data_IF_879026267427
#
_entry.id   IF_879026267427
#
_cell.length_a   1.000
_cell.length_b   1.000
_cell.length_c   1.000
_cell.angle_alpha   90.00
_cell.angle_beta   90.00
_cell.angle_gamma   90.00
#
_symmetry.space_group_name_H-M   'P 1'
#
loop_
_entity.id
_entity.type
_entity.pdbx_description
1 polymer ?
#
# COMPACT_ATOMS: atom_id res chain seq x y z
N UNK A 1 -16.30 -3.48 -6.16
CA UNK A 1 -15.11 -4.41 -7.67
C UNK A 1 -15.32 -5.96 -6.29
N UNK A 2 -14.68 -6.38 -7.13
CA UNK A 2 -14.50 -8.19 -6.83
C UNK A 2 -13.10 -8.24 -6.77
N UNK A 3 -12.30 -8.00 -7.68
CA UNK A 3 -10.98 -8.38 -8.76
C UNK A 3 -9.53 -7.58 -8.89
N UNK A 4 -10.16 -6.61 -9.31
CA UNK A 4 -8.49 -5.46 -8.93
C UNK A 4 -8.52 -5.10 -7.73
N UNK A 5 -8.72 -4.70 -6.51
CA UNK A 5 -8.52 -3.95 -5.29
C UNK A 5 -8.34 -4.70 -4.46
N UNK A 6 -7.47 -3.89 -3.47
CA UNK A 6 -6.72 -4.74 -2.23
C UNK A 6 -7.77 -4.72 -0.81
N UNK A 7 -8.31 -3.59 -0.93
CA UNK A 7 -9.57 -3.38 -0.20
C UNK A 7 -10.79 -3.46 -0.50
N UNK A 8 -11.24 -4.76 -0.70
CA UNK A 8 -12.67 -5.35 -0.56
C UNK A 8 -13.44 -6.88 0.27
N UNK A 9 -14.78 -7.01 0.02
CA UNK A 9 -15.40 -7.82 0.97
C UNK A 9 -14.70 -9.36 1.07
N UNK A 10 -13.68 -9.70 0.26
CA UNK A 10 -13.06 -10.82 0.27
C UNK A 10 -11.10 -10.33 0.53
N UNK A 11 -11.25 -9.27 1.04
CA UNK A 11 -9.93 -8.91 1.38
C UNK A 11 -8.88 -8.79 0.32
N UNK A 12 -8.94 -8.71 -1.14
CA UNK A 12 -8.44 -8.65 -2.34
C UNK A 12 -7.67 -9.93 -2.49
N UNK A 13 -8.35 -11.41 -2.11
CA UNK A 13 -7.41 -12.50 -2.47
C UNK A 13 -7.46 -12.45 -4.25
N UNK A 14 -7.94 -12.29 -5.30
CA UNK A 14 -8.41 -12.07 -6.06
C UNK A 14 -6.72 -11.54 -6.71
N UNK A 15 -6.62 -10.51 -6.41
CA UNK A 15 -5.56 -9.45 -6.70
C UNK A 15 -4.46 -10.14 -6.78
N UNK A 16 -4.43 -10.61 -5.36
CA UNK A 16 -3.24 -11.37 -4.60
C UNK A 16 -2.64 -12.66 -5.70
N UNK A 17 -4.01 -13.14 -5.75
CA UNK A 17 -3.77 -14.75 -6.49
C UNK A 17 -2.84 -14.23 -7.94
N UNK A 18 -3.17 -12.87 -8.78
CA UNK A 18 -2.71 -12.84 -10.02
C UNK A 18 -1.52 -12.18 -10.01
N UNK A 19 -1.46 -11.49 -8.91
CA UNK A 19 0.07 -10.61 -8.81
C UNK A 19 0.69 -11.99 -8.14
N UNK A 20 0.79 -13.20 -7.43
CA UNK A 20 1.33 -14.01 -7.09
C UNK A 20 1.56 -14.76 -8.37
N UNK A 21 1.11 -15.05 -9.54
CA UNK A 21 1.27 -15.50 -10.73
C UNK A 21 2.09 -15.01 -11.70
N UNK A 22 1.81 -13.63 -11.50
CA UNK A 22 2.70 -12.70 -12.22
C UNK A 22 4.81 -12.50 -10.74
N UNK A 23 4.50 -12.80 -10.33
CA UNK A 23 5.81 -12.73 -9.07
C UNK A 23 6.54 -14.26 -9.59
N UNK A 24 5.83 -15.49 -9.68
CA UNK A 24 6.42 -16.44 -9.84
C UNK A 24 7.06 -16.38 -11.88
N UNK A 25 6.49 -15.96 -13.12
CA UNK A 25 6.81 -15.18 -14.08
C UNK A 25 8.42 -14.67 -13.72
N UNK A 26 8.09 -13.61 -13.27
CA UNK A 26 9.70 -12.13 -12.79
C UNK A 26 10.60 -13.42 -12.13
N UNK A 27 10.25 -14.11 -11.35
CA UNK A 27 10.97 -14.91 -10.50
C UNK A 27 12.05 -16.09 -11.62
N UNK A 28 11.24 -16.76 -12.34
CA UNK A 28 12.20 -17.21 -13.69
C UNK A 28 12.73 -16.09 -14.50
N UNK A 29 12.19 -15.49 -14.73
CA UNK A 29 12.37 -14.17 -15.61
C UNK A 29 13.76 -13.22 -14.88
N UNK A 30 14.95 -13.62 -14.87
CA UNK A 30 16.43 -13.35 -14.29
C UNK A 30 16.78 -12.10 -14.37
N UNK A 31 16.66 -11.50 -15.42
CA UNK A 31 17.10 -10.21 -16.17
C UNK A 31 15.86 -9.17 -15.70
N UNK A 32 14.56 -9.74 -15.74
CA UNK A 32 13.87 -8.79 -15.70
C UNK A 32 13.38 -8.19 -14.24
N UNK A 33 13.14 -6.99 -13.66
CA UNK A 33 12.80 -6.26 -13.01
C UNK A 33 11.72 -5.04 -12.92
N UNK A 34 10.95 -5.27 -12.20
CA UNK A 34 9.56 -4.18 -11.85
C UNK A 34 9.29 -3.41 -10.83
N UNK A 35 8.82 -1.85 -10.88
CA UNK A 35 8.51 -1.59 -9.84
C UNK A 35 7.15 -1.06 -10.13
N UNK A 36 6.09 -1.96 -8.82
CA UNK A 36 4.66 -1.94 -9.06
C UNK A 36 4.13 -0.96 -8.49
N UNK A 37 2.96 -0.15 -8.81
CA UNK A 37 2.97 0.84 -8.02
C UNK A 37 0.93 0.47 -6.88
N UNK A 38 1.08 1.09 -5.94
CA UNK A 38 0.26 0.78 -5.11
C UNK A 38 -0.13 1.93 -4.84
N UNK A 39 -1.74 2.71 -4.32
CA UNK A 39 -2.01 3.82 -4.34
C UNK A 39 -2.19 3.84 -2.66
N UNK A 40 -1.67 5.07 -2.19
CA UNK A 40 -2.46 5.35 -0.63
C UNK A 40 -3.29 7.01 -0.85
N UNK A 41 -4.44 6.87 -0.55
CA UNK A 41 -5.39 8.34 -0.99
C UNK A 41 -5.40 9.06 0.49
N UNK A 42 -4.48 8.90 1.42
CA UNK A 42 -4.88 9.52 2.61
C UNK A 42 -6.33 10.18 3.13
N UNK A 43 -6.74 9.09 2.64
CA UNK A 43 -8.47 9.45 3.20
C UNK A 43 -8.83 8.82 5.01
N UNK A 44 -8.06 8.05 5.34
CA UNK A 44 -7.94 8.03 6.87
C UNK A 44 -6.06 6.94 7.26
N UNK A 45 -5.83 7.10 8.40
CA UNK A 45 -4.73 6.81 8.94
C UNK A 45 -4.63 5.25 8.85
N UNK A 46 -5.21 4.54 9.12
CA UNK A 46 -5.64 3.20 8.75
C UNK A 46 -5.19 2.35 7.35
N UNK A 47 -5.03 3.38 6.47
CA UNK A 47 -4.89 2.48 5.32
C UNK A 47 -3.33 2.00 4.95
N UNK A 48 -2.69 2.44 5.97
CA UNK A 48 -0.94 1.88 5.14
C UNK A 48 -1.22 0.69 6.22
N UNK A 49 -2.45 0.79 7.29
CA UNK A 49 -1.71 -0.22 8.10
C UNK A 49 -2.44 -1.64 7.54
N UNK A 50 -3.64 -1.32 6.51
CA UNK A 50 -5.14 -2.35 5.84
C UNK A 50 -3.90 -2.87 4.77
N UNK A 51 -3.13 -2.03 3.73
CA UNK A 51 -2.14 -2.01 2.75
C UNK A 51 -1.17 -3.32 3.14
N UNK A 52 -0.67 -2.45 4.16
CA UNK A 52 0.61 -3.18 5.15
C UNK A 52 0.04 -5.06 5.06
N UNK A 53 -0.70 -5.34 5.76
CA UNK A 53 -1.44 -6.19 6.25
C UNK A 53 -1.96 -6.94 4.80
N UNK A 54 -2.40 -6.51 4.02
CA UNK A 54 -2.78 -7.07 2.83
C UNK A 54 -1.66 -7.96 2.35
N UNK A 55 -0.45 -6.94 2.35
CA UNK A 55 0.79 -7.74 1.60
C UNK A 55 1.74 -8.77 2.25
N UNK A 56 1.62 -8.60 3.65
CA UNK A 56 2.17 -9.98 4.75
C UNK A 56 1.49 -10.55 4.46
N UNK A 57 0.04 -10.60 5.00
CA UNK A 57 -0.61 -11.82 4.96
C UNK A 57 -0.76 -12.89 3.67
N UNK A 58 -0.60 -11.85 2.36
CA UNK A 58 -0.77 -12.71 1.26
C UNK A 58 0.56 -13.22 0.84
N UNK A 59 1.87 -12.93 1.41
CA UNK A 59 3.03 -12.90 0.95
C UNK A 59 3.49 -12.51 -0.15
N UNK A 60 3.22 -11.14 -0.82
CA UNK A 60 3.48 -10.65 -1.42
C UNK A 60 4.55 -10.00 -2.04
N UNK A 61 6.05 -10.75 -1.74
CA UNK A 61 7.30 -10.58 -1.68
C UNK A 61 8.00 -11.49 -3.01
N UNK A 62 9.21 -10.71 -3.94
CA UNK A 62 9.77 -10.59 -5.10
C UNK A 62 11.04 -10.33 -4.98
N UNK A 63 12.03 -10.81 -5.08
CA UNK A 63 13.50 -10.45 -5.46
C UNK A 63 13.66 -9.29 -6.28
N UNK A 64 12.96 -9.81 -7.35
CA UNK A 64 12.78 -8.89 -8.97
C UNK A 64 11.58 -7.41 -9.08
N UNK A 65 11.11 -7.30 -8.11
CA UNK A 65 9.65 -6.68 -7.46
C UNK A 65 10.44 -5.66 -6.47
N UNK A 66 9.51 -4.57 -6.69
CA UNK A 66 10.08 -3.64 -5.95
C UNK A 66 8.50 -2.71 -5.52
N UNK A 67 8.04 -2.26 -4.75
CA UNK A 67 6.83 -1.41 -4.80
C UNK A 67 6.93 -0.17 -4.49
N UNK A 68 6.33 0.66 -5.57
CA UNK A 68 6.23 2.58 -5.75
C UNK A 68 4.63 2.69 -4.75
N UNK A 69 4.95 3.56 -4.05
CA UNK A 69 3.69 4.38 -3.41
C UNK A 69 3.22 5.77 -4.21
N UNK A 70 2.05 5.23 -4.43
CA UNK A 70 1.44 5.96 -5.70
C UNK A 70 0.56 7.25 -4.38
N UNK A 71 0.51 8.79 -4.88
CA UNK A 71 -0.51 9.91 -3.99
C UNK A 71 -1.49 10.12 -4.95
N UNK A 72 -2.70 9.75 -4.81
CA UNK A 72 -3.61 10.54 -6.55
C UNK A 72 -3.93 11.97 -5.27
N UNK A 73 -3.53 13.23 -6.46
CA UNK A 73 -4.32 14.41 -6.17
C UNK A 73 -5.66 14.63 -5.93
N UNK A 74 -6.13 13.90 -5.05
CA UNK A 74 -7.70 13.89 -5.49
C UNK A 74 -8.28 15.11 -4.34
N UNK A 75 -7.45 15.64 -3.65
CA UNK A 75 -7.71 16.11 -2.36
C UNK A 75 -9.30 17.12 -2.32
N UNK A 76 -9.74 17.48 -3.62
CA UNK A 76 -10.75 18.27 -3.62
C UNK A 76 -12.19 17.79 -3.73
N UNK A 77 -11.84 16.15 -3.71
CA UNK A 77 -13.24 15.21 -4.24
C UNK A 77 -13.16 14.91 -2.56
N UNK A 78 -11.90 14.63 -1.69
CA UNK A 78 -11.82 14.03 -0.66
C UNK A 78 -12.56 14.67 0.57
N UNK A 79 -12.16 16.59 0.36
CA UNK A 79 -12.77 17.39 1.05
C UNK A 79 -13.92 17.60 0.81
N UNK A 80 -14.91 16.95 0.23
CA UNK A 80 -16.10 16.77 -0.35
C UNK A 80 -17.03 15.47 0.46
N UNK A 81 -16.15 14.18 0.85
CA UNK A 81 -16.25 12.82 0.62
C UNK A 81 -16.25 12.68 2.01
N UNK A 82 -14.86 12.81 2.29
CA UNK A 82 -14.27 12.21 3.88
C UNK A 82 -14.98 13.19 4.86
N UNK A 83 -15.66 12.30 5.96
CA UNK A 83 -16.02 13.48 6.81
C UNK A 83 -14.30 13.58 7.76
N UNK A 84 -14.29 14.74 8.57
CA UNK A 84 -13.47 15.38 9.60
C UNK A 84 -12.05 15.56 8.67
N UNK A 85 -12.32 15.67 6.99
CA UNK A 85 -11.23 16.21 6.36
C UNK A 85 -11.26 17.57 5.92
N UNK A 86 -11.00 18.43 6.94
CA UNK A 86 -11.29 20.07 6.92
C UNK A 86 -9.97 20.96 6.32
N UNK A 87 -9.15 20.24 6.20
CA UNK A 87 -8.16 21.19 5.27
C UNK A 87 -7.12 20.21 4.83
N UNK A 88 -5.84 20.56 3.76
CA UNK A 88 -5.18 19.78 3.30
C UNK A 88 -4.09 18.98 3.89
N UNK A 89 -3.74 19.79 5.40
CA UNK A 89 -2.70 18.96 6.36
C UNK A 89 -3.24 17.68 6.90
N UNK A 90 -4.71 18.04 6.91
CA UNK A 90 -5.25 16.38 7.00
C UNK A 90 -4.99 15.23 6.54
N UNK A 91 -5.33 15.44 5.22
CA UNK A 91 -4.77 14.46 4.20
C UNK A 91 -3.29 13.85 4.50
N UNK A 92 -2.74 15.09 4.33
CA UNK A 92 -0.83 15.19 4.67
C UNK A 92 -0.53 13.95 5.93
N UNK A 93 -1.36 14.63 7.12
CA UNK A 93 -1.09 13.98 8.38
C UNK A 93 -1.29 12.17 7.92
N UNK A 94 -2.94 11.86 7.21
CA UNK A 94 -3.00 11.01 7.19
C UNK A 94 -2.19 9.71 6.41
N UNK A 95 -1.29 10.52 5.35
CA UNK A 95 -0.08 10.10 4.31
C UNK A 95 0.88 9.71 5.56
N UNK A 96 1.43 10.49 6.03
CA UNK A 96 2.74 10.59 6.62
C UNK A 96 3.11 10.08 8.43
N UNK A 97 2.21 10.51 9.12
CA UNK A 97 1.97 9.99 10.26
C UNK A 97 2.05 8.89 10.68
N UNK A 98 1.54 7.63 9.85
CA UNK A 98 1.85 6.42 10.39
C UNK A 98 3.44 5.43 9.82
N UNK A 99 3.64 6.57 8.87
CA UNK A 99 5.27 6.36 8.36
C UNK A 99 6.15 6.84 9.47
N UNK A 100 6.14 8.18 10.42
CA UNK A 100 6.90 8.74 11.07
C UNK A 100 6.38 7.92 12.08
N UNK A 101 5.30 7.18 12.47
CA UNK A 101 5.26 6.48 13.95
C UNK A 101 5.82 5.10 13.96
N UNK A 102 5.78 4.34 12.68
CA UNK A 102 6.15 3.24 12.52
C UNK A 102 8.34 3.27 12.11
N UNK A 103 8.77 4.80 11.61
CA UNK A 103 10.00 5.01 11.43
C UNK A 103 10.81 4.78 12.94
N UNK A 104 9.60 5.94 14.36
CA UNK A 104 10.27 5.90 15.42
C UNK A 104 10.45 4.66 16.31
N UNK A 105 9.17 3.79 16.04
CA UNK A 105 9.17 2.56 16.83
C UNK A 105 8.50 1.31 15.67
N UNK A 106 9.16 0.60 15.37
CA UNK A 106 8.92 -0.82 14.42
C UNK A 106 7.62 -0.82 15.09
N UNK A 107 7.52 -1.52 16.11
CA UNK A 107 6.49 -2.11 17.15
C UNK A 107 5.24 -1.78 17.08
N UNK A 108 5.17 -0.60 16.88
CA UNK A 108 3.84 0.20 16.42
C UNK A 108 2.64 -0.24 15.00
N UNK A 109 3.66 -0.64 14.63
CA UNK A 109 3.45 -0.74 12.95
C UNK A 109 3.93 -2.28 12.38
N UNK A 110 4.00 -3.66 12.75
CA UNK A 110 4.83 -4.29 12.71
C UNK A 110 4.26 -4.96 11.22
N UNK A 111 3.51 -4.89 10.66
CA UNK A 111 3.13 -5.67 9.39
C UNK A 111 3.77 -4.11 8.06
N UNK A 112 3.55 -3.05 8.40
CA UNK A 112 3.63 -2.18 8.17
C UNK A 112 5.23 -1.88 8.07
N UNK A 113 5.87 -2.22 9.14
CA UNK A 113 7.69 -1.65 9.02
C UNK A 113 7.94 -3.03 8.12
N UNK A 114 7.70 -3.98 7.76
CA UNK A 114 7.76 -5.50 7.10
C UNK A 114 7.60 -4.81 5.65
N UNK A 115 6.30 -4.29 5.18
CA UNK A 115 6.09 -3.67 4.02
C UNK A 115 7.45 -2.77 3.48
N UNK A 116 7.37 -1.91 4.31
CA UNK A 116 8.47 -0.47 3.83
C UNK A 116 9.76 -1.09 3.46
N UNK A 117 10.39 -2.35 4.29
CA UNK A 117 11.27 -2.48 3.03
C UNK A 117 11.32 -3.32 1.73
N UNK A 118 10.38 -3.11 1.15
CA UNK A 118 10.43 -3.42 0.00
C UNK A 118 9.69 -2.28 -0.92
N UNK A 119 9.15 -1.29 -0.29
CA UNK A 119 8.99 -0.07 -0.56
C UNK A 119 10.44 1.02 -1.44
N UNK A 120 10.11 1.13 -1.88
CA UNK A 120 11.40 1.80 -2.80
C UNK A 120 11.25 3.99 -3.05
N UNK A 121 10.26 3.96 -3.15
CA UNK A 121 9.64 5.53 -3.36
C UNK A 121 7.79 6.09 -3.52
N UNK A 122 7.82 6.97 -3.81
CA UNK A 122 6.61 7.53 -3.65
C UNK A 122 6.45 8.72 -4.55
#
# INVERSE_FOLDING_TARGET
EIFLKTDNRIEGVYLAGITKELFQDYTEAKYQMSELRLSIYGRNKDEWDKLAKWIVKNKLYCDNVRWMVQVPRLYHIHRKTVPNMNCFSDMLRNIFAPLFEVTKDPSSHPELHLFLQQVVGF
#
